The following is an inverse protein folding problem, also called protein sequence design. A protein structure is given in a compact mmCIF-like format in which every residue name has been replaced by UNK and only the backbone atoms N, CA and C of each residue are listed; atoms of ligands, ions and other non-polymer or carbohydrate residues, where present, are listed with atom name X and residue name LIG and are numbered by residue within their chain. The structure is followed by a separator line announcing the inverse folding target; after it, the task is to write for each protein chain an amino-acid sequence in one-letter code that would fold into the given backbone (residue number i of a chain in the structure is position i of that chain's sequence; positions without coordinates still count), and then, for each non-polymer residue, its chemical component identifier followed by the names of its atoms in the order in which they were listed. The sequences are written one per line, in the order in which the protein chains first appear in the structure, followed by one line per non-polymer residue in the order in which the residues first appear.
data_IF_389451782629
#
_entry.id   IF_389451782629
#
_cell.length_a   1.000
_cell.length_b   1.000
_cell.length_c   1.000
_cell.angle_alpha   90.00
_cell.angle_beta   90.00
_cell.angle_gamma   90.00
#
_symmetry.space_group_name_H-M   'P 1'
#
loop_
_entity.id
_entity.type
_entity.pdbx_description
1 polymer ?
#
# COMPACT_ATOMS: atom_id res chain seq x y z
N UNK A 1 -10.10 7.12 -2.32
CA UNK A 1 -10.73 5.88 -2.25
C UNK A 1 -10.43 5.17 -1.02
N UNK A 2 -9.75 5.14 0.27
CA UNK A 2 -9.46 4.67 1.17
C UNK A 2 -10.76 4.07 2.07
N UNK A 3 -11.34 5.39 2.40
CA UNK A 3 -12.57 5.18 3.12
C UNK A 3 -13.90 3.97 2.58
N UNK A 4 -14.26 4.38 1.27
CA UNK A 4 -15.38 3.91 0.54
C UNK A 4 -14.53 1.88 0.46
N UNK A 5 -13.40 1.79 0.44
CA UNK A 5 -12.86 0.36 0.25
C UNK A 5 -13.42 -0.10 2.19
N UNK A 6 -12.79 0.69 2.63
CA UNK A 6 -12.68 0.41 4.36
C UNK A 6 -14.32 -0.10 4.73
N UNK A 7 -15.19 0.55 4.71
CA UNK A 7 -16.81 0.72 4.57
C UNK A 7 -16.56 -0.79 3.94
N UNK A 8 -16.18 -1.12 2.36
CA UNK A 8 -17.12 -2.23 2.14
C UNK A 8 -16.91 -3.89 2.64
N UNK A 9 -15.32 -3.54 3.74
CA UNK A 9 -15.49 -4.68 4.06
C UNK A 9 -15.79 -4.47 5.99
N UNK A 10 -16.66 -3.45 6.43
CA UNK A 10 -17.28 -3.42 7.53
C UNK A 10 -16.36 -2.64 8.56
N UNK A 11 -15.18 -2.13 7.66
CA UNK A 11 -14.57 -0.95 8.77
C UNK A 11 -15.43 0.87 8.16
N UNK A 12 -15.75 1.39 10.07
CA UNK A 12 -16.37 2.41 9.64
C UNK A 12 -15.50 3.17 8.58
N UNK A 13 -16.09 4.34 8.21
CA UNK A 13 -15.36 5.72 7.49
C UNK A 13 -14.95 6.43 8.28
N UNK A 14 -14.96 6.99 9.94
CA UNK A 14 -14.45 7.34 10.87
C UNK A 14 -13.31 6.84 11.41
N UNK A 15 -13.13 5.42 11.54
CA UNK A 15 -11.91 5.00 11.84
C UNK A 15 -10.81 5.11 10.76
N UNK A 16 -11.29 4.61 9.24
CA UNK A 16 -10.79 4.40 8.30
C UNK A 16 -10.29 5.90 7.96
N UNK A 17 -10.32 7.15 7.89
CA UNK A 17 -10.21 8.84 8.10
C UNK A 17 -9.39 8.99 9.12
N UNK A 18 -9.63 8.30 10.50
CA UNK A 18 -8.51 8.34 11.41
C UNK A 18 -6.91 8.12 10.75
N UNK A 19 -7.51 6.31 10.84
CA UNK A 19 -6.22 6.19 10.47
C UNK A 19 -4.91 6.18 9.09
N UNK A 20 -6.21 7.12 8.23
CA UNK A 20 -5.34 7.69 6.93
C UNK A 20 -4.82 8.55 7.13
N UNK A 21 -5.21 9.67 8.00
CA UNK A 21 -4.40 11.01 8.76
C UNK A 21 -3.48 10.50 9.98
N UNK A 22 -3.85 9.60 10.41
CA UNK A 22 -2.28 8.91 11.50
C UNK A 22 -1.21 8.54 10.39
N UNK A 23 -1.04 8.16 9.38
CA UNK A 23 -0.56 7.57 8.81
C UNK A 23 0.44 8.49 7.40
N UNK A 24 -0.33 9.24 6.91
CA UNK A 24 -0.44 10.25 5.76
C UNK A 24 0.23 11.65 6.52
N UNK A 25 -0.36 11.87 7.67
CA UNK A 25 0.25 13.10 8.37
C UNK A 25 1.37 13.39 8.85
N UNK A 26 2.16 11.88 9.14
CA UNK A 26 3.40 11.69 10.24
C UNK A 26 2.94 12.27 11.28
N UNK A 27 1.65 12.11 11.84
CA UNK A 27 1.44 12.54 13.24
C UNK A 27 2.14 11.17 14.15
N UNK A 28 2.50 10.26 13.80
CA UNK A 28 3.51 9.35 14.59
C UNK A 28 5.17 9.84 13.79
N UNK A 29 5.33 10.78 13.70
CA UNK A 29 6.75 11.07 13.34
C UNK A 29 7.35 10.67 12.18
N UNK A 30 6.70 10.11 10.97
CA UNK A 30 7.10 9.72 9.58
C UNK A 30 5.79 9.20 8.79
N UNK A 31 5.65 10.34 7.60
CA UNK A 31 4.82 9.78 6.49
C UNK A 31 4.99 8.55 5.73
N UNK A 32 3.62 7.58 5.77
CA UNK A 32 3.81 5.88 5.56
C UNK A 32 4.53 5.30 6.69
N UNK A 33 4.06 5.68 8.23
CA UNK A 33 4.38 5.39 9.43
C UNK A 33 4.10 3.74 9.55
N UNK A 34 4.83 2.60 9.99
CA UNK A 34 4.33 1.49 9.40
C UNK A 34 5.09 0.47 8.34
N UNK A 35 4.86 1.20 6.96
CA UNK A 35 5.67 0.65 6.37
C UNK A 35 6.62 1.11 5.91
N UNK A 36 7.42 2.26 6.28
CA UNK A 36 8.60 3.55 6.27
C UNK A 36 8.99 3.17 7.82
N UNK A 37 10.39 2.43 7.81
CA UNK A 37 11.16 3.38 9.32
C UNK A 37 11.75 4.48 9.31
N UNK A 38 10.74 5.38 10.70
CA UNK A 38 11.60 6.72 10.37
C UNK A 38 12.75 6.92 11.22
N UNK A 39 13.63 7.72 10.31
CA UNK A 39 15.08 7.74 10.76
C UNK A 39 15.17 9.18 11.56
N UNK A 40 16.33 8.87 12.26
CA UNK A 40 16.86 10.02 12.84
C UNK A 40 18.06 10.68 12.35
N UNK A 41 18.59 11.49 12.61
CA UNK A 41 19.45 12.05 11.83
C UNK A 41 20.67 12.52 12.91
N UNK A 42 21.75 11.78 12.34
CA UNK A 42 22.91 11.53 13.79
C UNK A 42 23.88 12.39 12.86
N UNK A 43 23.94 13.50 12.42
CA UNK A 43 25.19 14.35 11.91
C UNK A 43 25.25 14.69 10.36
N UNK A 44 23.94 14.50 10.27
CA UNK A 44 23.55 14.66 8.80
C UNK A 44 23.43 13.28 7.70
N UNK A 45 23.53 12.26 8.94
CA UNK A 45 23.33 11.02 7.98
C UNK A 45 21.68 10.40 8.23
N UNK A 46 20.74 10.03 8.18
CA UNK A 46 19.66 9.49 8.00
C UNK A 46 19.49 8.00 8.51
N UNK A 47 19.53 8.01 9.99
CA UNK A 47 19.45 6.44 10.27
C UNK A 47 18.78 5.92 10.91
N UNK A 48 17.30 4.56 10.18
CA UNK A 48 16.75 4.39 10.77
C UNK A 48 17.09 4.03 11.93
N UNK A 49 15.95 3.81 13.00
CA UNK A 49 16.32 3.72 14.81
C UNK A 49 15.72 3.04 15.82
N UNK A 50 14.20 3.10 14.71
CA UNK A 50 12.83 2.73 15.26
C UNK A 50 12.04 1.88 14.12
N UNK A 51 11.56 0.68 13.89
CA UNK A 51 10.61 0.12 13.64
C UNK A 51 9.21 0.57 13.55
N UNK A 52 9.39 1.25 12.06
CA UNK A 52 7.85 1.73 11.22
C UNK A 52 6.25 0.90 12.27
N UNK A 53 6.73 -0.04 12.24
CA UNK A 53 5.18 -1.10 13.11
C UNK A 53 5.24 -0.87 14.38
N UNK A 54 6.47 -0.51 14.94
CA UNK A 54 6.50 -0.40 16.58
C UNK A 54 5.99 1.12 16.95
N UNK A 55 6.21 2.05 15.94
CA UNK A 55 5.61 3.51 16.09
C UNK A 55 4.12 3.53 15.87
N UNK A 56 3.75 2.70 14.84
CA UNK A 56 2.44 3.29 14.44
C UNK A 56 1.67 2.12 15.61
N UNK A 57 2.03 1.56 16.39
CA UNK A 57 0.98 0.39 17.11
C UNK A 57 1.47 1.34 18.65
N UNK A 58 2.40 1.96 18.36
CA UNK A 58 2.71 2.39 20.23
C UNK A 58 1.63 4.04 19.61
N UNK A 59 1.85 4.67 18.37
CA UNK A 59 1.18 5.80 18.50
C UNK A 59 -0.34 5.49 19.08
N UNK A 60 -0.49 4.18 18.02
CA UNK A 60 -2.44 3.77 17.88
C UNK A 60 -2.42 3.84 19.71
N UNK A 61 -1.82 2.68 20.42
CA UNK A 61 -1.80 2.82 21.78
C UNK A 61 -1.90 3.82 22.64
N UNK A 62 -1.19 4.96 22.44
CA UNK A 62 -1.20 5.99 23.58
C UNK A 62 -2.29 6.97 23.25
N UNK A 63 -2.64 6.74 21.46
CA UNK A 63 -4.25 7.78 21.57
C UNK A 63 -5.43 6.68 21.78
N UNK A 64 -5.46 6.20 22.59
CA UNK A 64 -6.16 4.75 23.63
C UNK A 64 -7.25 3.56 22.16
N UNK A 65 -6.51 3.57 20.41
CA UNK A 65 -7.09 3.25 19.42
C UNK A 65 -6.45 1.76 19.46
N UNK A 66 -5.54 1.06 20.33
CA UNK A 66 -4.75 0.27 19.71
C UNK A 66 -6.03 -1.14 20.16
N UNK A 67 -6.47 -1.06 19.10
CA UNK A 67 -7.64 -2.23 19.01
C UNK A 67 -7.48 -3.24 17.13
N UNK A 68 -8.18 -4.47 17.34
CA UNK A 68 -8.54 -4.92 16.01
C UNK A 68 -9.29 -4.03 15.05
N UNK A 69 -9.66 -3.27 15.18
CA UNK A 69 -10.59 -2.65 14.32
C UNK A 69 -9.49 -1.47 13.61
N UNK A 70 -8.68 -0.60 13.94
CA UNK A 70 -7.95 -0.03 14.49
C UNK A 70 -6.94 -0.69 13.35
N UNK A 71 -6.00 -1.91 13.44
CA UNK A 71 -5.34 -2.56 13.21
C UNK A 71 -5.55 -3.11 11.92
N UNK A 72 -6.50 -3.41 11.48
CA UNK A 72 -7.39 -4.07 10.21
C UNK A 72 -7.00 -2.59 9.12
N UNK A 73 -7.90 -1.42 9.58
CA UNK A 73 -7.50 -0.42 8.84
C UNK A 73 -6.81 0.26 8.61
N UNK A 74 -5.01 0.08 9.14
CA UNK A 74 -4.25 0.47 9.00
C UNK A 74 -3.05 -0.98 8.26
N UNK A 75 -3.72 -2.01 8.40
CA UNK A 75 -3.16 -2.96 7.10
C UNK A 75 -3.76 -3.21 6.07
N UNK A 76 -5.54 -2.39 5.47
CA UNK A 76 -5.97 -2.02 4.72
C UNK A 76 -5.39 -0.69 3.67
N UNK A 77 -5.12 0.31 4.68
CA UNK A 77 -4.36 1.38 4.01
C UNK A 77 -3.34 0.85 3.29
N UNK A 78 -2.34 0.38 4.29
CA UNK A 78 -0.96 0.22 3.59
C UNK A 78 -0.95 -0.49 2.27
N UNK A 79 -2.32 -1.92 1.97
CA UNK A 79 -2.38 -2.72 1.10
C UNK A 79 -2.55 -1.41 0.08
N UNK A 80 -3.79 -0.25 0.13
CA UNK A 80 -4.74 -0.22 -0.68
C UNK A 80 -3.35 1.31 -1.45
N UNK A 81 -2.18 1.92 -0.85
CA UNK A 81 -1.46 2.62 -0.93
C UNK A 81 -0.24 2.00 -2.12
N UNK A 82 -0.29 0.65 -1.53
CA UNK A 82 0.65 -0.40 -2.19
C UNK A 82 -0.16 0.12 -4.27
N UNK A 83 -1.31 -0.52 -3.83
CA UNK A 83 -2.00 -0.50 -5.15
C UNK A 83 -2.53 0.95 -6.01
N UNK A 84 -2.26 1.90 -5.32
CA UNK A 84 -2.36 2.95 -6.10
C UNK A 84 -1.18 3.29 -6.19
N UNK A 85 0.34 2.76 -5.88
CA UNK A 85 1.49 3.12 -6.32
C UNK A 85 1.62 2.03 -7.63
N UNK A 86 0.90 1.05 -7.56
CA UNK A 86 1.17 0.48 -8.59
C UNK A 86 0.30 0.67 -9.83
N UNK A 87 -0.80 1.26 -9.19
CA UNK A 87 -1.54 1.71 -10.54
C UNK A 87 -1.42 3.17 -11.59
N UNK A 88 -0.75 3.79 -10.65
CA UNK A 88 0.19 5.27 -11.08
C UNK A 88 1.38 4.64 -12.03
N UNK A 89 2.25 3.68 -11.28
CA UNK A 89 3.53 2.89 -12.30
C UNK A 89 2.83 2.07 -13.54
N UNK A 90 2.00 1.36 -13.36
CA UNK A 90 1.88 0.73 -14.69
C UNK A 90 0.75 1.11 -15.52
N UNK A 91 -0.15 1.74 -14.73
CA UNK A 91 -1.11 2.55 -15.26
C UNK A 91 -2.98 2.42 -15.22
N UNK A 92 -3.86 2.90 -15.63
CA UNK A 92 -5.18 2.56 -15.21
C UNK A 92 -5.71 1.39 -15.98
N UNK A 93 -5.08 0.67 -16.65
CA UNK A 93 -5.47 -0.01 -17.40
C UNK A 93 -5.29 -1.31 -17.23
N UNK A 94 -4.27 -1.58 -15.93
CA UNK A 94 -4.61 -2.92 -14.99
C UNK A 94 -5.68 -3.43 -14.71
N UNK A 95 -6.64 -2.44 -14.33
CA UNK A 95 -7.81 -2.80 -13.62
C UNK A 95 -8.86 -3.11 -14.49
N UNK A 96 -8.79 -3.14 -16.07
CA UNK A 96 -9.27 -4.32 -16.66
C UNK A 96 -9.24 -5.78 -17.22
N UNK A 97 -8.06 -6.08 -16.41
CA UNK A 97 -7.97 -7.44 -16.80
C UNK A 97 -7.97 -7.82 -15.15
N UNK A 98 -8.80 -8.79 -14.77
CA UNK A 98 -8.50 -9.69 -13.42
C UNK A 98 -7.19 -10.68 -13.14
N UNK A 99 -6.50 -10.83 -14.14
CA UNK A 99 -5.59 -11.54 -13.95
C UNK A 99 -4.17 -10.73 -13.15
N UNK A 100 -4.00 -9.07 -13.69
CA UNK A 100 -3.44 -7.93 -13.64
C UNK A 100 -3.68 -7.97 -12.03
N UNK A 101 -4.81 -7.42 -12.12
CA UNK A 101 -5.51 -7.29 -10.39
C UNK A 101 -4.79 -8.12 -9.73
N UNK A 102 -5.38 -9.21 -9.61
CA UNK A 102 -4.89 -10.27 -8.88
C UNK A 102 -3.44 -10.62 -8.41
N UNK A 103 -2.25 -10.12 -9.54
CA UNK A 103 -1.25 -9.73 -9.72
C UNK A 103 -0.61 -8.83 -8.65
N UNK A 104 -1.13 -7.37 -8.75
CA UNK A 104 -1.12 -6.24 -8.04
C UNK A 104 -1.39 -6.56 -6.90
N UNK A 105 -2.05 -7.16 -6.64
CA UNK A 105 -3.07 -7.31 -4.97
C UNK A 105 -1.97 -8.37 -4.45
N UNK A 106 -1.43 -9.38 -4.91
CA UNK A 106 -0.54 -10.07 -4.36
C UNK A 106 0.86 -9.77 -4.32
N UNK A 107 1.46 -9.18 -4.93
CA UNK A 107 2.17 -7.85 -5.15
C UNK A 107 2.42 -7.28 -3.69
N UNK A 108 1.35 -6.67 -3.47
CA UNK A 108 0.94 -5.92 -2.73
C UNK A 108 0.83 -6.12 -1.26
N UNK A 109 0.28 -7.20 -1.24
CA UNK A 109 0.51 -8.06 0.02
C UNK A 109 1.92 -8.62 0.42
N UNK A 110 2.44 -8.58 -0.62
CA UNK A 110 4.05 -9.59 0.03
C UNK A 110 4.58 -8.17 0.17
N UNK A 111 4.92 -7.07 -0.81
CA UNK A 111 5.69 -5.89 -0.30
C UNK A 111 5.40 -5.40 0.64
N UNK A 112 4.24 -5.24 1.09
CA UNK A 112 3.65 -4.54 2.39
C UNK A 112 4.19 -5.73 3.59
N UNK A 113 3.83 -6.83 3.56
CA UNK A 113 4.21 -7.81 4.85
C UNK A 113 5.50 -8.11 4.83
N UNK A 114 6.53 -7.77 3.80
CA UNK A 114 7.81 -7.91 4.11
C UNK A 114 8.48 -6.53 4.67
N UNK A 115 8.57 -5.57 4.20
CA UNK A 115 8.50 -4.27 4.78
C UNK A 115 8.22 -4.31 6.28
N UNK A 116 6.93 -4.63 6.68
CA UNK A 116 6.62 -4.68 8.15
C UNK A 116 7.39 -5.69 9.11
N UNK A 117 7.84 -6.59 8.37
CA UNK A 117 8.57 -7.93 8.88
C UNK A 117 10.14 -7.27 9.18
N UNK A 118 10.56 -6.46 8.28
CA UNK A 118 11.72 -5.94 8.17
C UNK A 118 12.45 -4.69 9.11
N UNK A 119 12.04 -5.40 10.84
CA UNK A 119 12.74 -4.80 11.54
C UNK A 119 13.60 -5.21 12.20
N UNK A 120 14.50 -6.27 11.83
CA UNK A 120 15.69 -6.68 12.57
C UNK A 120 16.90 -5.43 12.52
N UNK A 121 16.71 -4.94 11.05
CA UNK A 121 17.79 -3.97 10.50
C UNK A 121 17.27 -2.97 10.85
N UNK A 122 16.31 -2.18 11.60
CA UNK A 122 16.29 -1.13 12.24
C UNK A 122 15.89 -1.08 13.81
N UNK A 123 16.43 -2.03 14.38
CA UNK A 123 16.16 -1.62 15.78
C UNK A 123 17.22 -2.52 16.39
N UNK A 124 17.63 -2.32 17.99
CA UNK A 124 18.88 -3.50 18.57
C UNK A 124 18.39 -4.44 18.98
N UNK A 125 19.34 -5.08 19.20
CA UNK A 125 19.05 -6.54 19.55
C UNK A 125 17.84 -7.27 20.86
N UNK A 126 17.82 -6.32 21.95
CA UNK A 126 17.21 -6.11 22.93
C UNK A 126 15.68 -5.89 22.23
N UNK A 127 15.52 -4.89 21.23
CA UNK A 127 14.17 -4.39 21.24
C UNK A 127 13.66 -5.48 20.23
N UNK A 128 13.82 -6.39 19.17
CA UNK A 128 13.55 -7.05 18.37
C UNK A 128 12.26 -7.70 18.54
N UNK A 129 12.37 -8.18 19.96
CA UNK A 129 10.92 -9.23 19.94
C UNK A 129 10.00 -8.03 20.07
N UNK A 130 9.90 -6.98 20.59
CA UNK A 130 8.91 -5.99 20.36
C UNK A 130 8.38 -5.37 19.04
N UNK A 131 9.53 -5.17 18.32
CA UNK A 131 9.26 -5.18 16.92
C UNK A 131 8.73 -5.96 16.29
N UNK A 132 9.14 -7.49 16.46
CA UNK A 132 8.41 -8.14 15.58
C UNK A 132 6.80 -8.92 15.95
N UNK A 133 6.68 -8.56 18.10
CA UNK A 133 5.46 -8.24 18.03
C UNK A 133 4.61 -7.10 16.60
N UNK A 134 4.77 -6.24 17.04
CA UNK A 134 4.04 -5.20 16.51
C UNK A 134 3.76 -5.04 15.01
N UNK A 135 5.01 -5.88 14.32
CA UNK A 135 4.80 -6.58 12.72
C UNK A 135 3.64 -7.13 12.90
N UNK A 136 3.54 -8.06 13.81
CA UNK A 136 2.55 -9.41 13.79
C UNK A 136 1.38 -8.94 13.78
N UNK A 137 1.39 -7.81 14.45
CA UNK A 137 0.10 -7.39 14.85
C UNK A 137 -0.64 -6.48 13.34
N UNK A 138 -0.08 -5.96 12.85
CA UNK A 138 -0.35 -5.47 11.81
C UNK A 138 -0.62 -6.47 10.36
N UNK A 139 0.15 -7.28 10.31
CA UNK A 139 0.60 -8.40 9.08
C UNK A 139 -0.50 -9.17 9.22
N UNK A 140 -0.54 -9.94 10.41
CA UNK A 140 -1.94 -11.23 10.55
C UNK A 140 -3.17 -10.41 10.22
N UNK A 141 -3.73 -9.12 10.17
CA UNK A 141 -5.16 -8.40 9.74
C UNK A 141 -5.04 -8.27 8.08
N UNK A 142 -3.35 -7.69 7.60
CA UNK A 142 -2.96 -7.89 6.48
C UNK A 142 -3.77 -9.20 5.34
N UNK A 143 -2.80 -10.13 6.10
CA UNK A 143 -3.20 -11.52 5.22
C UNK A 143 -4.86 -11.62 5.59
N UNK A 144 -5.72 -11.45 6.47
CA UNK A 144 -6.73 -11.47 7.15
C UNK A 144 -7.65 -11.00 5.46
N UNK A 145 -7.46 -9.98 5.46
CA UNK A 145 -8.45 -9.05 4.63
C UNK A 145 -7.53 -9.67 3.20
N UNK A 146 -6.93 -9.95 3.15
CA UNK A 146 -6.57 -10.23 1.54
C UNK A 146 -7.13 -11.65 1.22
N UNK A 147 -7.14 -12.64 2.03
CA UNK A 147 -7.74 -13.86 1.87
C UNK A 147 -9.25 -13.44 2.17
N UNK A 148 -9.71 -12.86 3.03
CA UNK A 148 -11.50 -13.35 2.89
C UNK A 148 -12.08 -11.72 2.36
N UNK A 149 -11.61 -11.36 1.85
CA UNK A 149 -12.24 -10.05 0.81
C UNK A 149 -11.67 -9.44 -0.15
N UNK A 150 -10.72 -10.77 -0.96
CA UNK A 150 -10.58 -10.71 -2.87
C UNK A 150 -11.51 -10.03 -3.30
N UNK A 151 -12.71 -10.34 -3.52
CA UNK A 151 -13.28 -9.57 -4.72
C UNK A 151 -13.89 -7.96 -4.04
N UNK A 152 -13.91 -7.76 -2.60
CA UNK A 152 -14.19 -6.31 -2.54
C UNK A 152 -12.60 -5.45 -2.71
N UNK A 153 -11.61 -6.15 -2.17
CA UNK A 153 -10.14 -5.60 -2.67
C UNK A 153 -10.01 -5.70 -4.28
N UNK A 154 -10.76 -6.57 -5.33
CA UNK A 154 -10.65 -6.56 -6.61
C UNK A 154 -11.31 -4.68 -7.19
N UNK A 155 -12.59 -4.80 -6.88
CA UNK A 155 -13.33 -3.64 -6.87
C UNK A 155 -12.32 -2.24 -6.57
N UNK A 156 -11.49 -2.57 -5.19
CA UNK A 156 -10.81 -1.08 -5.03
C UNK A 156 -9.82 -0.92 -5.48
N UNK A 157 -9.26 -1.73 -6.23
CA UNK A 157 -8.31 -1.59 -7.87
C UNK A 157 -8.90 -0.89 -8.41
N UNK A 158 -9.98 -1.25 -9.07
CA UNK A 158 -11.04 -0.32 -10.05
C UNK A 158 -11.79 0.66 -9.74
N UNK A 159 -12.10 0.99 -8.43
CA UNK A 159 -12.21 2.06 -7.68
C UNK A 159 -10.84 3.24 -7.98
N UNK A 160 -9.95 2.64 -7.33
CA UNK A 160 -8.57 2.85 -7.20
C UNK A 160 -7.70 4.03 -8.91
N UNK A 161 -8.07 2.91 -9.78
CA UNK A 161 -7.73 3.33 -11.59
C UNK A 161 -8.93 4.20 -11.96
N UNK A 162 -10.08 4.29 -11.12
CA UNK A 162 -10.72 5.26 -12.05
C UNK A 162 -10.47 6.86 -11.31
N UNK A 163 -10.19 6.74 -9.90
CA UNK A 163 -9.57 8.11 -9.12
C UNK A 163 -8.57 8.11 -9.93
N UNK A 164 -7.71 7.69 -9.75
CA UNK A 164 -6.11 8.10 -10.82
C UNK A 164 -6.14 8.34 -12.12
N UNK A 165 -7.45 7.89 -12.75
CA UNK A 165 -7.29 8.44 -14.42
C UNK A 165 -8.62 9.47 -14.47
N UNK A 166 -8.87 10.24 -13.66
CA UNK A 166 -9.80 11.57 -12.94
C UNK A 166 -8.32 12.57 -12.92
N UNK A 167 -7.19 12.07 -12.28
CA UNK A 167 -5.93 12.95 -11.37
C UNK A 167 -5.14 13.09 -12.85
N UNK A 168 -5.40 11.93 -14.08
CA UNK A 168 -4.85 12.14 -15.56
C UNK A 168 -3.21 11.06 -15.22
N UNK A 169 -3.60 9.92 -14.46
CA UNK A 169 -2.70 8.72 -14.93
C UNK A 169 -3.08 8.11 -16.12
N UNK A 170 -2.14 8.03 -17.19
CA UNK A 170 -2.39 7.54 -18.27
C UNK A 170 -3.25 5.77 -18.22
N UNK A 171 -3.58 5.65 -18.88
CA UNK A 171 -3.59 3.80 -19.53
C UNK A 171 -2.80 3.07 -19.02
N UNK A 172 -2.04 3.49 -20.17
CA UNK A 172 -0.54 2.95 -19.75
C UNK A 172 0.60 3.59 -19.30
N UNK A 173 0.85 3.55 -17.82
CA UNK A 173 1.86 4.39 -16.76
C UNK A 173 2.92 4.23 -17.67
N UNK A 174 3.96 5.18 -16.38
CA UNK A 174 5.00 5.97 -16.82
C UNK A 174 6.21 4.88 -17.21
N UNK A 175 6.14 3.71 -17.15
CA UNK A 175 7.17 2.63 -17.16
C UNK A 175 6.63 1.99 -18.87
N UNK A 176 5.66 2.15 -18.96
CA UNK A 176 5.79 1.79 -20.31
C UNK A 176 6.09 3.06 -21.56
N UNK A 177 6.75 4.67 -20.34
CA UNK A 177 7.06 5.66 -21.67
C UNK A 177 8.37 4.95 -21.96
N UNK A 178 9.38 4.64 -21.81
CA UNK A 178 10.55 4.03 -21.66
C UNK A 178 10.32 2.80 -23.05
N UNK A 179 10.04 3.32 -24.13
CA UNK A 179 10.34 2.32 -25.54
C UNK A 179 9.91 2.85 -26.60
N UNK A 180 10.68 3.50 -27.60
CA UNK A 180 10.56 3.69 -29.35
C UNK A 180 9.25 2.66 -29.75
N UNK A 181 8.51 1.57 -29.48
CA UNK A 181 7.11 1.43 -29.23
C UNK A 181 6.28 2.40 -29.15
N UNK A 182 6.05 3.28 -28.32
CA UNK A 182 4.94 3.87 -28.57
C UNK A 182 4.62 5.18 -30.12
N UNK A 183 5.97 5.64 -30.56
CA UNK A 183 6.52 5.84 -31.74
C UNK A 183 5.83 5.35 -32.90
N UNK A 184 6.03 4.24 -32.69
CA UNK A 184 5.51 2.76 -33.46
C UNK A 184 4.28 2.40 -33.85
N UNK A 185 3.91 2.37 -32.65
CA UNK A 185 2.16 2.49 -32.79
C UNK A 185 1.27 3.75 -32.89
N UNK A 186 1.56 4.73 -32.74
CA UNK A 186 1.05 5.70 -33.17
C UNK A 186 1.77 5.62 -34.44
N UNK A 187 2.52 5.54 -35.29
CA UNK A 187 2.52 5.37 -36.69
C UNK A 187 1.89 4.07 -37.75
N UNK A 188 1.50 3.06 -36.68
CA UNK A 188 0.92 2.55 -37.54
C UNK A 188 -0.69 2.34 -37.11
N UNK A 189 -1.88 3.02 -36.84
CA UNK A 189 -2.72 3.83 -36.50
C UNK A 189 -3.77 2.58 -35.87
N UNK A 190 -3.28 1.83 -34.55
CA UNK A 190 -3.73 0.33 -34.60
C UNK A 190 -4.36 1.49 -32.97
N UNK A 191 -6.04 1.47 -32.98
CA UNK A 191 -6.43 1.55 -31.67
C UNK A 191 -6.00 0.45 -30.84
N UNK A 192 -5.77 1.37 -29.35
CA UNK A 192 -5.11 0.42 -28.54
C UNK A 192 -5.55 -1.29 -27.84
N UNK A 193 -5.30 -2.11 -28.71
CA UNK A 193 -5.18 -3.23 -28.09
C UNK A 193 -4.49 -4.18 -28.33
N UNK A 194 -3.43 -4.27 -27.09
CA UNK A 194 -2.62 -5.38 -26.67
C UNK A 194 -2.40 -6.57 -26.53
N UNK A 195 -2.10 -7.14 -27.32
CA UNK A 195 -1.92 -8.73 -27.29
C UNK A 195 -0.34 -9.05 -26.14
N UNK A 196 -1.09 -9.84 -25.26
CA UNK A 196 0.16 -10.18 -24.72
C UNK A 196 1.54 -10.95 -25.20
N UNK A 197 2.36 -10.72 -24.66
CA UNK A 197 3.70 -11.38 -24.99
C UNK A 197 3.25 -13.02 -24.11
N UNK A 198 3.21 -13.80 -24.67
CA UNK A 198 3.56 -15.15 -23.94
C UNK A 198 4.90 -15.77 -23.45
N UNK A 199 4.42 -15.80 -22.07
CA UNK A 199 5.84 -17.13 -21.46
C UNK A 199 4.73 -17.99 -20.68
#
# INVERSE_FOLDING_TARGET
MHRTCAELIGISGDVANFVDRLIDLGRCEAHDVGVRHPAVDLGGVQTPAVSGAEVLVGCLAMQGRLDGVHLRAAALHHLLDCVDGKVGRYGTALAGNAFDVERALARCLSEVADRLRDVDMYVLPADRAAAREAAEMLTKPLYDIYNDHRDVLRRCVTLIAEEDASKGVEPLGVYQYYNPLRGLLTLCGEEHRWVKPFL
#
